data_IF_983673100872
#
_entry.id   IF_983673100872
#
_cell.length_a   1.000
_cell.length_b   1.000
_cell.length_c   1.000
_cell.angle_alpha   90.00
_cell.angle_beta   90.00
_cell.angle_gamma   90.00
#
_symmetry.space_group_name_H-M   'P 1'
#
loop_
_entity.id
_entity.type
_entity.pdbx_description
1 polymer ?
#
# COMPACT_ATOMS: atom_id res chain seq x y z
N UNK A 1 -9.93 8.61 12.90
CA UNK A 1 -10.61 7.30 12.20
C UNK A 1 -10.23 6.45 11.21
N UNK A 2 -10.43 5.25 11.10
CA UNK A 2 -9.80 4.30 9.81
C UNK A 2 -11.81 4.43 9.12
N UNK A 3 -12.44 3.70 9.78
CA UNK A 3 -14.04 3.70 9.81
C UNK A 3 -14.59 4.13 10.05
N UNK A 4 -16.04 4.45 9.02
CA UNK A 4 -17.09 5.21 10.17
C UNK A 4 -18.65 4.94 9.52
N UNK A 5 -19.62 4.97 10.82
CA UNK A 5 -21.29 4.73 10.68
C UNK A 5 -21.98 5.74 11.32
N UNK A 6 -22.94 5.81 11.18
CA UNK A 6 -23.98 6.88 12.34
C UNK A 6 -23.83 5.85 13.64
N UNK A 7 -23.55 4.85 13.81
CA UNK A 7 -23.42 3.78 15.14
C UNK A 7 -22.25 3.65 15.56
N UNK A 8 -20.88 3.73 15.07
CA UNK A 8 -19.63 3.33 14.96
C UNK A 8 -18.54 3.77 14.63
N UNK A 9 -17.44 3.71 15.33
CA UNK A 9 -16.16 4.19 14.75
C UNK A 9 -14.86 3.84 14.93
N UNK A 10 -14.06 3.10 13.84
CA UNK A 10 -12.82 2.44 13.81
C UNK A 10 -11.78 3.43 14.06
N UNK A 11 -11.11 3.45 14.99
CA UNK A 11 -9.76 4.36 15.54
C UNK A 11 -8.44 3.47 14.54
N UNK A 12 -7.52 3.80 14.52
CA UNK A 12 -6.18 3.58 14.20
C UNK A 12 -5.63 2.19 15.19
N UNK A 13 -5.92 2.09 16.24
CA UNK A 13 -6.07 1.23 17.66
C UNK A 13 -6.57 0.06 17.32
N UNK A 14 -8.05 0.28 16.67
CA UNK A 14 -9.24 -0.76 16.57
C UNK A 14 -8.78 -1.47 15.23
N UNK A 15 -7.61 -1.08 14.46
CA UNK A 15 -7.38 -1.74 13.64
C UNK A 15 -6.48 -3.02 13.41
N UNK A 16 -5.99 -3.98 13.18
CA UNK A 16 -5.25 -4.60 13.18
C UNK A 16 -4.01 -4.39 12.27
N UNK A 17 -3.69 -3.70 11.63
CA UNK A 17 -2.96 -3.58 10.49
C UNK A 17 -2.69 -1.86 10.48
N UNK A 18 -1.07 -1.48 10.28
CA UNK A 18 -0.92 -0.02 10.11
C UNK A 18 -1.89 0.19 8.75
N UNK A 19 -2.39 1.62 8.58
CA UNK A 19 -3.26 2.36 7.75
C UNK A 19 -2.27 3.33 7.28
N UNK A 20 -1.55 2.85 5.78
CA UNK A 20 -0.39 3.55 5.44
C UNK A 20 -0.37 4.68 5.27
N UNK A 21 -1.84 5.56 4.61
CA UNK A 21 -2.33 6.62 4.48
C UNK A 21 -3.04 7.21 5.60
N UNK A 22 -2.21 7.29 6.97
CA UNK A 22 -2.57 7.70 7.82
C UNK A 22 -1.25 8.34 9.22
N UNK A 23 -1.22 9.27 9.26
CA UNK A 23 -0.11 9.69 10.44
C UNK A 23 0.32 8.80 11.06
N UNK A 24 1.43 8.40 11.03
CA UNK A 24 2.34 7.80 12.09
C UNK A 24 2.31 6.41 11.80
N UNK A 25 1.96 5.75 10.96
CA UNK A 25 1.67 4.89 9.93
C UNK A 25 3.44 3.80 9.94
N UNK A 26 3.77 2.96 10.58
CA UNK A 26 4.85 2.17 10.42
C UNK A 26 4.70 0.67 10.71
N UNK A 27 5.18 -0.37 9.39
CA UNK A 27 5.60 0.21 8.26
C UNK A 27 4.31 0.72 7.42
N UNK A 28 4.89 1.47 6.30
CA UNK A 28 3.57 1.76 5.26
C UNK A 28 3.74 0.57 3.99
N UNK A 29 2.27 -0.55 4.78
CA UNK A 29 2.27 -1.24 4.24
C UNK A 29 1.09 -0.92 2.69
N UNK A 30 1.87 -0.40 1.30
CA UNK A 30 1.04 0.10 0.32
C UNK A 30 0.17 -1.73 -0.19
N UNK A 31 0.48 -2.68 -0.48
CA UNK A 31 -0.12 -3.82 -0.96
C UNK A 31 0.05 -4.77 -0.12
N UNK A 32 -1.24 -4.87 1.25
CA UNK A 32 -1.43 -5.30 2.05
C UNK A 32 -2.09 -7.35 1.44
N UNK A 33 -2.06 -7.19 0.13
CA UNK A 33 -2.15 -8.68 -0.45
C UNK A 33 -0.83 -9.69 -0.30
N UNK A 34 0.75 -9.01 -0.56
CA UNK A 34 1.47 -9.42 -0.60
C UNK A 34 2.86 -8.64 0.38
N UNK A 35 2.45 -8.22 1.49
CA UNK A 35 2.73 -6.86 2.24
C UNK A 35 4.35 -6.32 1.45
N UNK A 36 3.96 -5.82 0.67
CA UNK A 36 4.64 -4.93 -0.48
C UNK A 36 4.61 -3.81 0.61
N UNK A 37 5.76 -3.12 1.11
CA UNK A 37 5.64 -1.61 1.51
C UNK A 37 5.92 -0.41 0.85
N UNK A 38 6.03 0.65 0.79
CA UNK A 38 6.77 2.26 0.17
C UNK A 38 7.91 1.59 0.09
N UNK A 39 8.58 1.38 1.21
CA UNK A 39 10.17 1.10 1.12
C UNK A 39 10.68 0.19 0.06
N UNK A 40 9.55 -1.13 0.01
CA UNK A 40 9.91 -2.14 -1.13
C UNK A 40 9.94 -1.41 -2.35
N UNK A 41 8.85 -0.33 -2.64
CA UNK A 41 8.64 -0.03 -3.95
C UNK A 41 9.79 0.99 -4.46
N UNK A 42 10.24 1.93 -3.43
CA UNK A 42 11.05 2.60 -3.59
C UNK A 42 12.93 2.15 -3.80
N UNK A 43 13.04 0.83 -2.70
CA UNK A 43 14.03 -0.12 -3.55
C UNK A 43 13.92 -0.37 -4.91
N UNK A 44 12.61 -0.99 -4.95
CA UNK A 44 12.50 -1.65 -6.78
C UNK A 44 13.05 -0.26 -7.56
N UNK A 45 12.58 0.97 -7.68
CA UNK A 45 12.87 1.99 -7.87
C UNK A 45 14.22 2.77 -8.46
N UNK A 46 14.74 2.60 -7.13
CA UNK A 46 16.65 2.56 -7.33
C UNK A 46 17.21 1.76 -7.54
N UNK A 47 16.45 0.30 -7.86
CA UNK A 47 17.12 -0.25 -8.75
C UNK A 47 16.64 -0.80 -10.11
N UNK A 48 16.05 0.33 -10.53
CA UNK A 48 15.94 0.04 -12.11
C UNK A 48 14.47 0.01 -12.62
N UNK A 49 13.62 -0.07 -11.41
CA UNK A 49 11.90 -0.27 -12.02
C UNK A 49 11.54 0.95 -12.70
N UNK A 50 10.97 1.10 -13.50
CA UNK A 50 10.51 2.11 -14.17
C UNK A 50 8.88 2.38 -14.61
N UNK A 51 8.05 1.08 -14.50
CA UNK A 51 6.88 0.82 -15.09
C UNK A 51 6.40 -0.02 -13.81
N UNK A 52 5.01 0.12 -13.34
CA UNK A 52 4.13 -0.97 -12.66
C UNK A 52 4.15 -2.38 -12.93
N UNK A 53 4.80 -2.77 -14.17
CA UNK A 53 5.16 -4.41 -14.20
C UNK A 53 6.73 -4.52 -13.52
N UNK A 54 6.97 -3.83 -13.69
CA UNK A 54 9.04 -3.32 -13.27
C UNK A 54 8.55 -3.91 -11.59
N UNK A 55 7.93 -3.47 -11.03
CA UNK A 55 7.51 -2.53 -9.23
C UNK A 55 7.02 -4.48 -9.07
N UNK A 56 5.79 -5.09 -9.68
CA UNK A 56 5.17 -6.35 -9.53
C UNK A 56 6.51 -7.30 -9.86
N UNK A 57 7.04 -7.37 -10.78
CA UNK A 57 8.33 -8.01 -11.04
C UNK A 57 8.85 -8.62 -9.79
N UNK A 58 9.42 -7.32 -9.11
CA UNK A 58 10.65 -7.22 -8.32
C UNK A 58 10.11 -7.22 -6.54
N UNK A 59 8.36 -7.11 -6.52
CA UNK A 59 8.44 -6.51 -5.17
C UNK A 59 7.05 -7.93 -5.41
N UNK A 60 6.67 -8.71 -5.84
CA UNK A 60 5.74 -9.74 -5.89
C UNK A 60 4.25 -9.36 -5.66
N UNK A 61 4.41 -7.40 -5.08
CA UNK A 61 3.31 -7.25 -4.93
C UNK A 61 1.71 -7.58 -6.40
N UNK A 62 1.01 -7.46 -6.10
CA UNK A 62 -0.71 -7.77 -6.76
C UNK A 62 -0.46 -9.43 -7.36
N UNK A 63 0.81 -10.55 -6.81
CA UNK A 63 0.43 -11.17 -7.56
C UNK A 63 -1.03 -12.30 -6.63
N UNK A 64 -0.95 -12.19 -5.58
CA UNK A 64 -2.07 -12.99 -5.23
C UNK A 64 -3.52 -12.10 -4.61
N UNK A 65 -4.07 -11.39 -5.55
CA UNK A 65 -4.93 -10.05 -5.42
C UNK A 65 -6.25 -10.94 -4.39
N UNK A 66 -6.14 -9.94 -3.03
CA UNK A 66 -7.72 -10.32 -2.34
C UNK A 66 -7.55 -9.04 -1.94
N UNK A 67 -7.87 -7.69 -2.46
CA UNK A 67 -7.60 -6.34 -2.07
C UNK A 67 -9.22 -5.86 -1.07
N UNK A 68 -10.47 -6.77 -1.80
CA UNK A 68 -11.26 -6.43 -0.80
C UNK A 68 -11.54 -6.77 0.31
N UNK A 69 -11.22 -7.93 0.56
CA UNK A 69 -10.74 -8.02 2.40
C UNK A 69 -9.84 -7.72 3.35
N UNK A 70 -8.50 -7.22 2.20
CA UNK A 70 -6.81 -7.35 2.86
C UNK A 70 -6.43 -5.92 3.22
N UNK A 71 -6.61 -5.23 2.47
CA UNK A 71 -7.00 -3.83 1.80
C UNK A 71 -8.44 -2.78 3.00
N UNK A 72 -7.55 -2.56 3.55
CA UNK A 72 -8.18 -1.62 4.23
C UNK A 72 -9.11 -0.55 3.49
N UNK A 73 -8.82 0.00 2.08
CA UNK A 73 -9.60 0.89 1.07
C UNK A 73 -10.65 -0.16 0.57
N UNK A 74 -10.71 -1.46 0.98
CA UNK A 74 -11.43 -2.60 0.00
C UNK A 74 -11.02 -2.29 -1.72
N UNK A 75 -10.00 -1.27 -2.02
CA UNK A 75 -9.64 -1.46 -3.58
C UNK A 75 -8.59 -2.13 -4.01
N UNK A 76 -7.91 -2.06 -5.44
CA UNK A 76 -6.80 -2.68 -5.84
C UNK A 76 -5.72 -1.44 -5.23
N UNK A 77 -4.25 -1.82 -5.26
CA UNK A 77 -3.82 -1.14 -4.68
C UNK A 77 -2.36 -0.33 -5.45
N UNK A 78 -3.16 -1.09 -6.97
CA UNK A 78 -2.08 0.15 -8.39
C UNK A 78 -1.83 0.86 -8.24
N UNK A 79 -3.25 1.66 -8.46
CA UNK A 79 -2.91 3.42 -7.80
C UNK A 79 -2.46 3.90 -7.14
N UNK A 80 -1.98 2.96 -6.03
CA UNK A 80 -0.90 3.57 -4.69
C UNK A 80 0.39 2.91 -4.83
N UNK A 81 0.51 2.22 -5.73
CA UNK A 81 1.74 2.18 -6.23
C UNK A 81 2.48 2.73 -7.13
N UNK A 82 1.59 3.20 -8.34
CA UNK A 82 1.70 4.08 -9.13
C UNK A 82 2.49 5.44 -8.54
N UNK A 83 1.48 6.19 -7.24
CA UNK A 83 1.83 7.33 -6.92
C UNK A 83 2.98 7.17 -5.89
N UNK A 84 3.61 5.80 -5.04
CA UNK A 84 5.05 5.79 -4.89
C UNK A 84 5.61 5.84 -5.70
N UNK A 85 5.88 4.78 -6.84
CA UNK A 85 6.48 5.22 -8.05
C UNK A 85 6.64 6.62 -8.44
N UNK A 86 6.20 7.52 -8.84
CA UNK A 86 5.88 8.43 -8.94
C UNK A 86 6.79 9.49 -7.91
N UNK A 87 6.83 9.45 -6.60
CA UNK A 87 7.83 9.93 -5.92
C UNK A 87 9.16 9.79 -6.37
N UNK A 88 9.19 8.64 -6.37
CA UNK A 88 11.04 8.19 -6.30
C UNK A 88 11.55 8.13 -7.81
N UNK A 89 10.62 7.95 -8.49
CA UNK A 89 11.57 7.87 -10.21
C UNK A 89 12.28 9.46 -10.64
N UNK A 90 11.96 10.57 -9.80
CA UNK A 90 13.04 12.10 -9.68
C UNK A 90 11.49 13.30 -10.68
N UNK A 91 10.99 13.82 -9.72
CA UNK A 91 10.51 14.90 -9.54
C UNK A 91 11.28 15.74 -9.04
#
# INVERSE_FOLDING_TARGET
MVYYSDKTIFTKDSIKVPVWFKKDANPKIICYCSNVTEEDIKAAVENGARTLKDVIIMTGAMKNCNCEVNNPKGKCCSNDIKRVMEKYIGI
#
